data_IF_468948664599
#
_entry.id   IF_468948664599
#
_cell.length_a   1.000
_cell.length_b   1.000
_cell.length_c   1.000
_cell.angle_alpha   90.00
_cell.angle_beta   90.00
_cell.angle_gamma   90.00
#
_symmetry.space_group_name_H-M   'P 1'
#
loop_
_entity.id
_entity.type
_entity.pdbx_description
1 polymer ?
#
# COMPACT_ATOMS: atom_id res chain seq x y z
N UNK A 1 19.01 11.27 -15.31
CA UNK A 1 18.64 9.97 -14.57
C UNK A 1 18.08 10.36 -13.89
N UNK A 2 16.56 9.46 -14.13
CA UNK A 2 15.58 9.88 -13.21
C UNK A 2 14.84 8.63 -13.10
N UNK A 3 15.61 7.41 -13.00
CA UNK A 3 14.86 6.53 -12.18
C UNK A 3 14.43 6.78 -10.83
N UNK A 4 13.85 6.64 -10.68
CA UNK A 4 12.54 5.66 -10.41
C UNK A 4 12.96 3.97 -9.59
N UNK A 5 13.31 4.75 -8.58
CA UNK A 5 14.08 3.72 -7.30
C UNK A 5 12.25 4.00 -6.40
N UNK A 6 11.32 2.89 -7.16
CA UNK A 6 10.30 2.37 -7.04
C UNK A 6 10.30 2.88 -5.26
N UNK A 7 9.46 4.16 -5.20
CA UNK A 7 8.95 4.47 -3.98
C UNK A 7 8.29 3.60 -2.79
N UNK A 8 7.93 3.22 -3.68
CA UNK A 8 7.17 1.75 -3.10
C UNK A 8 7.78 0.35 -2.43
N UNK A 9 9.05 0.15 -2.81
CA UNK A 9 9.74 -0.60 -2.64
C UNK A 9 10.55 -0.10 -1.37
N UNK A 10 11.51 0.95 -0.96
CA UNK A 10 11.49 1.52 -0.66
C UNK A 10 10.93 2.03 0.65
N UNK A 11 9.34 2.30 0.77
CA UNK A 11 8.65 2.36 1.72
C UNK A 11 7.81 0.71 2.30
N UNK A 12 7.79 -0.17 1.27
CA UNK A 12 8.10 -1.54 2.22
C UNK A 12 9.12 -1.70 3.11
N UNK A 13 9.99 -2.02 2.57
CA UNK A 13 11.43 -2.34 3.86
C UNK A 13 11.49 -1.57 4.81
N UNK A 14 10.71 -0.15 4.74
CA UNK A 14 11.09 0.81 5.96
C UNK A 14 9.86 0.32 6.83
N UNK A 15 8.68 0.06 6.39
CA UNK A 15 7.96 -0.70 6.87
C UNK A 15 7.75 -1.72 7.47
N UNK A 16 8.23 -2.87 7.24
CA UNK A 16 8.95 -4.42 7.37
C UNK A 16 9.99 -4.30 8.19
N UNK A 17 11.08 -3.33 8.35
CA UNK A 17 12.40 -2.95 9.41
C UNK A 17 11.66 -2.22 10.92
N UNK A 18 10.54 -1.87 10.33
CA UNK A 18 10.38 -0.62 11.59
C UNK A 18 10.07 -1.28 13.11
N UNK A 19 10.42 -0.75 13.91
CA UNK A 19 9.93 -1.38 15.53
C UNK A 19 8.81 -0.27 16.02
N UNK A 20 8.31 0.63 15.28
CA UNK A 20 7.54 1.75 15.48
C UNK A 20 6.96 2.55 14.95
N UNK A 21 6.18 2.80 14.98
CA UNK A 21 4.52 3.48 14.06
C UNK A 21 5.55 4.75 13.07
N UNK A 22 4.69 3.83 11.70
CA UNK A 22 5.52 4.95 10.70
C UNK A 22 4.22 5.41 9.72
N UNK A 23 4.40 6.21 10.05
CA UNK A 23 3.44 7.71 9.09
C UNK A 23 3.99 7.68 7.32
N UNK A 24 3.43 7.42 6.46
CA UNK A 24 3.85 8.30 5.18
C UNK A 24 3.42 9.23 5.04
N UNK A 25 4.31 10.03 4.81
CA UNK A 25 4.22 11.63 4.41
C UNK A 25 4.94 11.78 2.98
N UNK A 26 4.54 12.67 1.93
CA UNK A 26 4.64 13.29 1.17
C UNK A 26 4.38 12.25 -0.66
N UNK A 27 3.97 12.98 -1.55
CA UNK A 27 3.56 12.28 -2.82
C UNK A 27 1.90 11.70 -3.12
N UNK A 28 1.20 12.08 -1.74
CA UNK A 28 -0.48 11.64 -2.15
C UNK A 28 -1.20 12.17 -2.50
N UNK A 29 -1.18 12.19 -4.23
CA UNK A 29 -1.73 13.27 -4.60
C UNK A 29 -3.30 12.93 -4.92
N UNK A 30 -3.69 11.38 -4.38
CA UNK A 30 -5.29 10.54 -4.29
C UNK A 30 -5.06 9.60 -3.46
N UNK A 31 -6.54 9.49 -2.92
CA UNK A 31 -6.94 8.71 -2.51
C UNK A 31 -6.69 7.35 -2.70
N UNK A 32 -6.59 7.04 -3.45
CA UNK A 32 -6.33 5.47 -4.27
C UNK A 32 -4.50 5.65 -3.36
N UNK A 33 -3.66 6.89 -3.68
CA UNK A 33 -2.57 6.08 -2.96
C UNK A 33 -2.15 6.34 -1.32
N UNK A 34 -3.11 6.93 -0.72
CA UNK A 34 -3.19 6.32 0.75
C UNK A 34 -3.54 5.17 1.04
N UNK A 35 -4.64 4.71 0.03
CA UNK A 35 -5.07 3.03 0.43
C UNK A 35 -3.96 2.44 0.13
N UNK A 36 -3.20 2.33 -1.14
CA UNK A 36 -2.27 1.81 -0.99
C UNK A 36 -1.06 1.78 -0.17
N UNK A 37 -0.24 3.06 0.64
CA UNK A 37 0.42 3.09 1.51
C UNK A 37 -0.20 2.32 2.50
N UNK A 38 -1.57 1.89 3.01
CA UNK A 38 -2.45 1.37 4.57
C UNK A 38 -2.32 -0.22 3.82
N UNK A 39 -2.35 -0.43 2.58
CA UNK A 39 -2.00 -1.99 2.24
C UNK A 39 -0.53 -2.48 2.39
N UNK A 40 0.01 -1.35 2.43
CA UNK A 40 1.58 -1.82 2.63
C UNK A 40 2.29 -2.02 4.08
N UNK A 41 0.88 -1.35 5.44
CA UNK A 41 1.15 -2.02 6.42
C UNK A 41 1.96 -0.51 7.15
N UNK A 42 1.27 0.40 6.48
CA UNK A 42 1.92 1.93 7.42
C UNK A 42 0.23 1.78 8.58
N UNK A 43 0.78 2.62 9.26
CA UNK A 43 -0.04 2.87 10.90
C UNK A 43 -0.71 4.41 10.00
N UNK A 44 0.00 5.30 9.34
CA UNK A 44 -1.32 6.49 9.48
C UNK A 44 -0.40 7.11 7.89
N UNK A 45 -1.16 8.07 7.13
CA UNK A 45 -0.62 8.47 6.49
C UNK A 45 -1.03 10.00 6.65
N UNK A 46 0.41 10.76 5.76
CA UNK A 46 -0.40 12.60 6.70
C UNK A 46 -0.65 13.12 4.98
N UNK A 47 -1.91 14.21 4.46
CA UNK A 47 -2.14 14.66 3.57
C UNK A 47 -2.56 15.92 3.87
N UNK A 48 -1.95 16.70 2.94
CA UNK A 48 -2.32 18.36 2.97
C UNK A 48 -2.23 18.69 1.57
N UNK A 49 -1.27 19.02 0.59
CA UNK A 49 -1.63 19.49 -0.27
C UNK A 49 -2.87 19.16 -1.42
N UNK A 50 -2.79 17.66 -1.28
CA UNK A 50 -3.88 17.21 -2.74
C UNK A 50 -5.06 17.82 -1.81
N UNK A 51 -5.34 17.84 -0.43
CA UNK A 51 -6.67 18.41 -0.14
C UNK A 51 -6.94 20.00 0.15
N UNK A 52 -5.97 20.54 0.33
CA UNK A 52 -5.87 22.42 0.11
C UNK A 52 -6.04 22.54 -1.27
N UNK A 53 -5.36 22.11 -2.55
CA UNK A 53 -5.97 22.59 -3.63
C UNK A 53 -7.03 21.91 -4.29
N UNK A 54 -7.98 20.80 -3.48
CA UNK A 54 -8.56 20.03 -4.78
C UNK A 54 -10.08 21.47 -4.60
N UNK A 55 -10.58 20.84 -5.45
CA UNK A 55 -11.65 22.02 -6.11
C UNK A 55 -13.25 21.82 -4.74
N UNK A 56 -13.21 20.74 -4.23
CA UNK A 56 -13.99 20.32 -3.03
C UNK A 56 -13.15 19.69 -1.79
N UNK A 57 -12.74 20.75 -0.94
CA UNK A 57 -11.58 20.51 -0.15
C UNK A 57 -12.25 19.17 0.78
N UNK A 58 -13.80 19.39 0.99
CA UNK A 58 -14.44 18.93 2.28
C UNK A 58 -14.57 17.52 1.40
N UNK A 59 -15.34 16.82 0.46
CA UNK A 59 -15.16 15.74 -0.42
C UNK A 59 -13.68 15.31 -0.64
N UNK A 60 -12.69 15.73 -1.00
CA UNK A 60 -11.61 15.45 -1.45
C UNK A 60 -11.08 14.31 0.00
N UNK A 61 -11.47 15.34 1.27
CA UNK A 61 -10.81 15.03 2.89
C UNK A 61 -12.13 13.57 2.92
N UNK A 62 -13.19 13.73 2.70
CA UNK A 62 -14.39 12.47 2.55
C UNK A 62 -13.65 11.42 1.95
N UNK A 63 -13.03 11.50 0.38
CA UNK A 63 -12.32 10.56 -0.13
C UNK A 63 -11.28 10.04 0.20
N UNK A 64 -10.64 11.02 0.87
CA UNK A 64 -8.98 9.86 1.77
C UNK A 64 -9.18 9.52 2.81
N UNK A 65 -10.30 9.89 3.48
CA UNK A 65 -10.52 8.92 4.67
C UNK A 65 -11.42 7.65 4.33
N UNK A 66 -12.00 7.66 3.36
CA UNK A 66 -12.48 6.08 2.87
C UNK A 66 -11.26 5.66 2.44
N UNK A 67 -10.46 5.75 1.83
CA UNK A 67 -9.03 5.20 1.03
C UNK A 67 -8.24 4.88 2.10
N UNK A 68 -8.22 5.63 3.37
CA UNK A 68 -7.54 5.05 4.23
C UNK A 68 -7.34 4.01 4.88
N UNK A 69 -8.82 3.66 5.38
CA UNK A 69 -9.81 3.18 5.93
C UNK A 69 -10.07 1.67 5.29
N UNK A 70 -10.27 1.77 4.10
CA UNK A 70 -10.21 0.66 3.25
C UNK A 70 -8.72 -0.10 3.17
N UNK A 71 -7.71 0.94 2.71
CA UNK A 71 -6.61 0.36 2.70
C UNK A 71 -6.16 -0.95 4.18
N UNK A 72 -6.59 0.15 5.11
CA UNK A 72 -6.41 -0.59 6.35
C UNK A 72 -6.88 -1.88 6.34
N UNK A 73 -8.42 -1.97 5.82
CA UNK A 73 -9.19 -2.86 6.33
C UNK A 73 -8.51 -4.45 5.35
N UNK A 74 -8.23 -3.78 4.10
CA UNK A 74 -7.50 -4.84 3.08
C UNK A 74 -6.35 -5.75 3.90
N UNK A 75 -5.26 -4.51 4.21
CA UNK A 75 -4.07 -5.23 5.23
C UNK A 75 -4.22 -6.13 6.47
N UNK A 76 -5.70 -5.74 7.24
CA UNK A 76 -5.93 -6.82 7.92
C UNK A 76 -6.43 -7.74 7.94
N UNK A 77 -7.14 -8.00 6.54
CA UNK A 77 -7.79 -8.87 6.13
C UNK A 77 -6.84 -10.01 5.21
N UNK A 78 -5.51 -9.62 5.15
CA UNK A 78 -4.79 -10.40 4.89
C UNK A 78 -4.98 -10.20 2.81
N UNK A 79 -4.62 -9.18 2.32
CA UNK A 79 -4.50 -8.36 1.27
C UNK A 79 -3.14 -9.70 0.81
N UNK A 80 -2.84 -10.30 -0.69
CA UNK A 80 -1.75 -10.82 -1.02
C UNK A 80 -0.61 -9.79 -1.29
N UNK A 81 -0.32 -9.24 -0.71
CA UNK A 81 1.50 -8.66 -1.46
C UNK A 81 1.67 -9.34 -2.34
N UNK A 82 2.36 -8.28 -3.62
CA UNK A 82 2.81 -9.58 -4.91
C UNK A 82 3.77 -10.03 -4.12
N UNK A 83 3.74 -11.40 -3.81
CA UNK A 83 5.31 -12.50 -4.04
C UNK A 83 6.21 -11.58 -4.97
N UNK A 84 7.18 -11.07 -4.21
CA UNK A 84 8.45 -10.81 -4.92
C UNK A 84 8.98 -12.21 -5.61
N UNK A 85 8.94 -13.10 -5.35
CA UNK A 85 8.64 -14.31 -6.29
C UNK A 85 7.84 -15.20 -6.35
N UNK A 86 7.69 -15.39 -7.85
CA UNK A 86 6.26 -15.92 -8.31
C UNK A 86 6.46 -17.62 -7.96
N UNK A 87 5.63 -17.75 -6.84
CA UNK A 87 5.02 -19.04 -6.24
C UNK A 87 4.08 -19.22 -7.22
N UNK A 88 4.62 -20.42 -8.26
CA UNK A 88 3.96 -21.19 -9.02
C UNK A 88 2.53 -21.61 -8.21
N UNK A 89 1.12 -21.12 -8.91
CA UNK A 89 -0.05 -21.96 -8.02
C UNK A 89 -0.45 -22.44 -8.46
N UNK A 90 0.47 -24.05 -9.05
CA UNK A 90 0.21 -24.98 -9.26
C UNK A 90 0.89 -25.86 -8.49
N UNK A 91 0.44 -26.76 -7.67
CA UNK A 91 1.41 -28.00 -7.01
C UNK A 91 1.71 -28.73 -8.16
N UNK A 92 2.71 -28.51 -8.87
CA UNK A 92 3.26 -29.35 -9.93
C UNK A 92 3.92 -30.99 -8.71
N UNK A 93 3.77 -30.79 -7.28
CA UNK A 93 3.87 -31.92 -6.54
C UNK A 93 2.76 -33.10 -6.39
N UNK A 94 1.65 -32.70 -7.34
CA UNK A 94 0.57 -33.55 -7.43
C UNK A 94 0.75 -34.48 -8.26
N UNK A 95 1.37 -34.68 -9.59
CA UNK A 95 1.76 -35.71 -10.51
C UNK A 95 3.07 -36.35 -10.60
N UNK A 96 3.58 -36.54 -9.32
CA UNK A 96 4.80 -37.54 -9.58
C UNK A 96 4.75 -38.89 -8.52
N UNK A 97 3.68 -38.64 -8.30
CA UNK A 97 3.43 -40.00 -7.21
C UNK A 97 2.88 -41.18 -7.45
N UNK A 98 2.48 -41.49 -8.80
CA UNK A 98 1.75 -42.89 -9.62
C UNK A 98 2.40 -42.55 -11.10
N UNK A 99 3.38 -43.16 -10.98
CA UNK A 99 3.62 -44.13 -11.64
C UNK A 99 4.99 -45.09 -11.42
#
# INVERSE_FOLDING_TARGET
SKQGIKTRESIEIIIEMANIPVVVDAGLGAPSHAAEAMEMGADAVLVNTAIAVAADPALMAQAFKKGVQAGREAFLAGISTPQKAAAASSPLTGFLRQS
#
